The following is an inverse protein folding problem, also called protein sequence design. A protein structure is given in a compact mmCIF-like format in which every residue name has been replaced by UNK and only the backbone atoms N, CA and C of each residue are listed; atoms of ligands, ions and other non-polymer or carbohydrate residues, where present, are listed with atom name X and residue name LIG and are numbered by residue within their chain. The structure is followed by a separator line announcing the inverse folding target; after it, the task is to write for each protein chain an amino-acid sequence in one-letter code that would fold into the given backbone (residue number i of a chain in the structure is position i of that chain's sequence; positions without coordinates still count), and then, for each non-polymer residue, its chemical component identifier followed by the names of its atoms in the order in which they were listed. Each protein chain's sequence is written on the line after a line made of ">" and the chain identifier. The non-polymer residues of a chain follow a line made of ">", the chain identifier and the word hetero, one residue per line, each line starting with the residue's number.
data_IF_272582949971
#
_entry.id   IF_272582949971
#
_cell.length_a   1.000
_cell.length_b   1.000
_cell.length_c   1.000
_cell.angle_alpha   90.00
_cell.angle_beta   90.00
_cell.angle_gamma   90.00
#
_symmetry.space_group_name_H-M   'P 1'
#
loop_
_entity.id
_entity.type
_entity.pdbx_description
1 polymer ?
#
# COMPACT_ATOMS: atom_id res chain seq x y z
N UNK A 1 -19.19 10.97 6.97
CA UNK A 1 -18.74 12.47 6.45
C UNK A 1 -19.75 13.51 5.47
N UNK A 2 -20.57 13.73 6.19
CA UNK A 2 -21.24 14.37 4.72
C UNK A 2 -20.61 15.61 4.25
N UNK A 3 -20.75 15.35 3.05
CA UNK A 3 -19.83 16.40 2.28
C UNK A 3 -18.48 15.64 1.91
N UNK A 4 -18.04 14.20 2.22
CA UNK A 4 -16.76 13.55 1.93
C UNK A 4 -16.75 13.14 0.20
N UNK A 5 -15.78 14.00 0.08
CA UNK A 5 -15.75 13.29 -1.59
C UNK A 5 -14.26 12.83 -2.21
N UNK A 6 -14.19 11.70 -2.25
CA UNK A 6 -12.85 11.05 -2.17
C UNK A 6 -12.40 10.80 -3.49
N UNK A 7 -12.90 11.73 -4.83
CA UNK A 7 -11.91 12.67 -5.91
C UNK A 7 -11.21 13.69 -5.36
N UNK A 8 -11.36 14.32 -4.56
CA UNK A 8 -11.35 15.60 -4.45
C UNK A 8 -10.20 16.10 -2.73
N UNK A 9 -10.54 14.91 -1.86
CA UNK A 9 -9.86 14.60 -0.22
C UNK A 9 -8.93 12.94 -0.41
N UNK A 10 -8.22 13.81 0.38
CA UNK A 10 -7.12 12.48 0.76
C UNK A 10 -7.87 11.10 1.58
N UNK A 11 -8.10 9.80 1.40
CA UNK A 11 -8.23 8.90 2.19
C UNK A 11 -8.40 9.00 3.48
N UNK A 12 -7.08 9.37 3.98
CA UNK A 12 -6.51 9.64 5.42
C UNK A 12 -7.21 10.79 5.86
N UNK A 13 -7.69 11.81 5.42
CA UNK A 13 -9.15 12.78 5.88
C UNK A 13 -10.42 11.83 6.38
N UNK A 14 -10.76 10.38 6.40
CA UNK A 14 -11.30 9.71 7.23
C UNK A 14 -11.00 9.33 8.64
N UNK A 15 -9.79 9.61 8.53
CA UNK A 15 -8.95 9.26 10.11
C UNK A 15 -8.55 10.73 10.63
N UNK A 16 -9.08 11.43 10.13
CA UNK A 16 -8.91 12.91 10.47
C UNK A 16 -9.13 13.10 12.55
N UNK A 17 -8.42 13.66 13.07
CA UNK A 17 -8.27 14.13 14.32
C UNK A 17 -9.83 15.23 14.75
N UNK A 18 -10.97 14.27 15.58
CA UNK A 18 -11.95 15.01 15.55
C UNK A 18 -13.86 14.15 15.25
N UNK A 19 -12.62 13.68 13.84
CA UNK A 19 -13.96 13.15 12.83
C UNK A 19 -14.89 11.82 13.15
N UNK A 20 -15.81 11.39 13.04
CA UNK A 20 -16.56 10.28 13.59
C UNK A 20 -16.34 9.22 12.99
N UNK A 21 -15.41 9.12 11.85
CA UNK A 21 -14.89 8.29 11.69
C UNK A 21 -13.70 7.81 12.01
N UNK A 22 -12.89 8.73 12.40
CA UNK A 22 -11.62 8.84 12.91
C UNK A 22 -11.22 7.44 13.41
N UNK A 23 -12.19 6.95 14.56
CA UNK A 23 -12.13 5.63 14.97
C UNK A 23 -11.80 4.09 14.21
N UNK A 24 -12.87 4.23 13.44
CA UNK A 24 -13.12 2.93 12.22
C UNK A 24 -12.34 3.18 11.44
N UNK A 25 -11.71 4.46 11.04
CA UNK A 25 -10.71 3.89 10.34
C UNK A 25 -9.07 3.64 10.75
N UNK A 26 -8.91 4.04 12.17
CA UNK A 26 -7.77 3.88 12.92
C UNK A 26 -7.69 2.43 13.07
N UNK A 27 -8.86 1.97 13.29
CA UNK A 27 -8.98 0.24 13.67
C UNK A 27 -8.93 -0.48 12.51
N UNK A 28 -9.49 -0.10 11.21
CA UNK A 28 -9.47 -0.56 9.92
C UNK A 28 -7.72 -0.74 9.42
N UNK A 29 -7.09 0.66 9.75
CA UNK A 29 -5.81 0.12 9.73
C UNK A 29 -4.74 -0.46 10.23
N UNK A 30 -4.99 -0.70 11.57
CA UNK A 30 -4.44 -1.57 12.66
C UNK A 30 -5.02 -3.04 12.04
N UNK A 31 -5.75 -3.34 12.28
CA UNK A 31 -6.40 -4.79 12.04
C UNK A 31 -5.61 -4.84 10.28
N UNK A 32 -5.95 -4.58 9.08
CA UNK A 32 -5.26 -4.36 7.64
C UNK A 32 -3.86 -4.90 8.26
N UNK A 33 -3.00 -4.03 9.17
CA UNK A 33 -1.71 -4.43 9.46
C UNK A 33 -1.74 -5.71 10.57
N UNK A 34 -1.89 -6.19 10.93
CA UNK A 34 -2.02 -7.44 11.88
C UNK A 34 -2.30 -8.25 10.89
N UNK A 35 -3.01 -8.34 9.79
CA UNK A 35 -3.46 -9.32 8.77
C UNK A 35 -2.43 -9.49 7.79
N UNK A 36 -1.88 -8.45 7.91
CA UNK A 36 -0.53 -8.43 6.57
C UNK A 36 0.88 -8.90 7.35
N UNK A 37 0.90 -8.49 8.62
CA UNK A 37 1.65 -9.25 9.34
C UNK A 37 2.34 -10.52 9.01
N UNK A 38 0.83 -11.35 9.49
CA UNK A 38 0.59 -12.84 9.54
C UNK A 38 0.82 -13.00 8.45
N UNK A 39 0.57 -12.45 6.97
CA UNK A 39 0.36 -13.09 5.47
C UNK A 39 2.23 -12.52 5.21
N UNK A 40 2.86 -11.62 5.68
CA UNK A 40 3.93 -11.60 5.28
C UNK A 40 5.05 -12.59 6.21
N UNK A 41 4.99 -13.13 7.29
CA UNK A 41 5.73 -14.25 8.31
C UNK A 41 5.42 -15.49 7.37
N UNK A 42 4.22 -15.86 7.00
CA UNK A 42 4.07 -16.96 5.92
C UNK A 42 4.64 -16.56 4.41
N UNK A 43 4.82 -16.10 3.89
CA UNK A 43 5.79 -15.75 2.75
C UNK A 43 6.92 -15.56 3.00
N UNK A 44 7.80 -15.31 3.81
CA UNK A 44 8.95 -15.34 4.72
C UNK A 44 9.03 -16.71 4.55
N UNK A 45 8.52 -17.62 5.28
CA UNK A 45 8.99 -18.56 5.61
C UNK A 45 8.99 -19.80 3.96
N UNK A 46 7.71 -19.40 3.09
CA UNK A 46 8.43 -19.68 2.30
C UNK A 46 9.01 -19.79 1.46
N UNK A 47 9.46 -18.15 1.18
CA UNK A 47 10.69 -18.01 0.64
C UNK A 47 12.26 -18.91 1.11
N UNK A 48 12.33 -18.51 2.51
CA UNK A 48 13.28 -19.22 3.04
C UNK A 48 13.15 -20.78 2.59
N UNK A 49 12.00 -21.51 2.91
CA UNK A 49 12.23 -22.88 2.53
C UNK A 49 12.33 -23.05 0.92
N UNK A 50 12.24 -22.49 -0.04
CA UNK A 50 11.92 -22.25 -1.86
C UNK A 50 13.46 -21.90 -1.62
N UNK A 51 14.12 -21.27 -0.98
CA UNK A 51 15.45 -20.36 -1.34
C UNK A 51 15.02 -19.11 -2.57
N UNK A 52 13.92 -18.93 -2.33
CA UNK A 52 14.00 -17.73 -2.96
C UNK A 52 14.79 -16.31 -1.88
N UNK A 53 14.69 -15.23 -2.77
CA UNK A 53 14.92 -13.70 -2.47
C UNK A 53 14.15 -13.10 -1.94
N UNK A 54 14.50 -12.83 -0.48
CA UNK A 54 13.41 -12.12 0.22
C UNK A 54 13.48 -10.69 -0.05
N UNK A 55 13.62 -10.07 -0.95
CA UNK A 55 13.44 -8.68 -1.03
C UNK A 55 12.27 -8.38 -1.30
N UNK A 56 11.14 -8.72 -1.96
CA UNK A 56 9.85 -8.68 -2.57
C UNK A 56 9.38 -8.31 -1.12
N UNK A 57 9.95 -9.61 -0.05
CA UNK A 57 8.74 -9.55 1.18
C UNK A 57 9.37 -8.58 2.44
N UNK A 58 10.61 -7.63 2.26
CA UNK A 58 10.92 -6.56 3.00
C UNK A 58 10.42 -5.57 2.59
N UNK A 59 9.99 -5.51 1.54
CA UNK A 59 8.99 -4.06 0.99
C UNK A 59 7.68 -4.34 1.42
N UNK A 60 7.14 -5.57 1.63
CA UNK A 60 5.91 -5.65 2.07
C UNK A 60 5.96 -5.10 3.47
N UNK A 61 6.73 -5.78 4.36
CA UNK A 61 7.17 -5.50 5.58
C UNK A 61 6.99 -3.79 5.94
N UNK A 62 7.67 -3.30 5.04
CA UNK A 62 8.26 -1.93 5.04
C UNK A 62 6.62 -1.16 5.07
N UNK A 63 5.39 -1.91 3.77
CA UNK A 63 5.00 -1.33 3.56
C UNK A 63 3.78 -1.85 4.90
N UNK A 64 2.98 -3.10 5.67
CA UNK A 64 2.92 -3.13 7.02
C UNK A 64 3.25 -2.20 8.07
N UNK A 65 4.56 -1.52 8.02
CA UNK A 65 4.80 -0.92 9.25
C UNK A 65 4.22 0.43 8.64
N UNK A 66 4.70 1.06 7.45
CA UNK A 66 3.81 2.07 7.19
C UNK A 66 2.83 2.74 7.36
N UNK A 67 1.84 1.28 6.97
CA UNK A 67 0.33 1.27 7.66
C UNK A 67 -0.02 1.35 8.84
N UNK A 68 0.73 0.85 9.67
CA UNK A 68 0.55 0.91 10.99
C UNK A 68 0.75 2.09 11.41
N UNK A 69 1.78 3.03 11.05
CA UNK A 69 2.08 4.14 11.58
C UNK A 69 1.38 5.51 11.42
N UNK A 70 0.61 5.27 9.97
CA UNK A 70 -0.59 5.99 9.53
C UNK A 70 -1.72 5.52 10.45
N UNK A 71 -1.70 4.72 11.07
CA UNK A 71 -3.05 4.04 12.08
C UNK A 71 -3.02 4.56 13.65
N UNK A 72 -1.55 4.54 14.34
CA UNK A 72 -1.36 5.26 15.43
C UNK A 72 -1.15 6.20 15.15
N UNK A 73 -0.98 7.48 14.21
CA UNK A 73 -0.55 8.72 14.17
C UNK A 73 -1.49 9.46 12.99
N UNK A 74 -3.03 9.59 13.63
CA UNK A 74 -3.95 10.18 13.31
C UNK A 74 -3.79 11.18 12.13
N UNK A 75 -4.39 11.29 10.70
CA UNK A 75 -4.01 13.15 9.85
C UNK A 75 -4.38 14.30 10.75
N UNK A 76 -4.21 15.51 11.09
CA UNK A 76 -2.97 15.95 9.85
C UNK A 76 -1.78 15.64 10.62
N UNK A 77 -1.41 15.13 11.63
CA UNK A 77 -0.09 14.84 12.86
C UNK A 77 0.68 14.97 11.42
N UNK A 78 2.00 15.07 11.72
CA UNK A 78 3.38 14.65 10.53
C UNK A 78 3.55 14.00 10.56
N UNK A 79 3.50 13.47 11.61
CA UNK A 79 3.89 11.68 12.27
C UNK A 79 3.34 10.79 11.12
N UNK A 80 1.96 11.02 10.86
CA UNK A 80 1.03 10.44 9.91
C UNK A 80 1.53 10.34 8.43
N UNK A 81 1.96 11.53 8.52
CA UNK A 81 2.85 11.70 6.35
C UNK A 81 4.28 10.83 6.54
N UNK A 82 5.06 11.03 7.60
CA UNK A 82 6.35 10.79 8.07
C UNK A 82 6.60 8.98 7.81
N UNK A 83 5.81 8.67 8.92
CA UNK A 83 5.55 6.99 8.29
C UNK A 83 4.46 6.44 7.80
N UNK A 84 3.59 7.21 7.20
CA UNK A 84 2.29 6.70 6.16
C UNK A 84 2.90 6.73 4.55
N UNK A 85 3.93 7.74 4.27
CA UNK A 85 4.50 7.72 2.68
C UNK A 85 5.46 6.88 2.43
N UNK A 86 6.06 5.82 3.09
CA UNK A 86 6.93 4.96 2.63
C UNK A 86 6.04 3.53 2.46
N UNK A 87 4.79 3.88 2.44
CA UNK A 87 3.54 2.86 1.57
C UNK A 87 3.29 2.71 0.07
N UNK A 88 3.75 3.95 -0.50
CA UNK A 88 4.01 3.96 -1.33
C UNK A 88 5.31 2.87 -2.39
N UNK A 89 6.29 2.47 -1.37
CA UNK A 89 7.03 1.10 -2.16
C UNK A 89 6.65 -0.02 -2.37
N UNK A 90 5.35 -0.37 -1.83
CA UNK A 90 4.49 -1.69 -2.00
C UNK A 90 4.72 -1.79 -3.76
N UNK A 91 4.56 -1.44 -4.62
CA UNK A 91 4.44 -0.88 -6.08
C UNK A 91 5.96 -1.87 -6.52
N UNK A 92 6.68 -1.56 -5.56
CA UNK A 92 8.79 -2.48 -6.17
C UNK A 92 8.28 -3.79 -5.37
N UNK A 93 7.19 -4.10 -4.51
CA UNK A 93 7.24 -5.51 -4.23
C UNK A 93 7.27 -6.66 -5.64
N UNK A 94 5.82 -6.44 -6.40
CA UNK A 94 5.69 -7.15 -7.41
C UNK A 94 7.03 -6.99 -8.58
N UNK A 95 7.38 -6.13 -8.74
CA UNK A 95 8.60 -5.84 -9.83
C UNK A 95 9.71 -6.51 -9.30
N UNK A 96 10.30 -6.58 -7.65
CA UNK A 96 11.04 -6.71 -7.33
C UNK A 96 10.60 -8.48 -7.03
N UNK A 97 9.69 -9.38 -7.56
CA UNK A 97 9.16 -10.62 -7.32
C UNK A 97 9.26 -11.23 -8.86
N UNK A 98 9.58 -10.11 -9.51
CA UNK A 98 9.31 -10.28 -11.13
C UNK A 98 11.06 -10.47 -11.63
N UNK A 99 11.81 -9.66 -11.23
CA UNK A 99 13.22 -9.77 -11.09
C UNK A 99 13.79 -10.98 -10.40
N UNK A 100 13.38 -10.86 -9.17
CA UNK A 100 14.26 -11.78 -8.20
C UNK A 100 13.99 -13.47 -7.93
N UNK A 101 12.93 -13.79 -8.15
CA UNK A 101 12.12 -15.70 -7.77
C UNK A 101 12.16 -15.65 -9.40
N UNK A 102 12.05 -16.83 -9.75
CA UNK A 102 12.29 -17.74 -10.36
C UNK A 102 11.33 -19.29 -10.63
N UNK A 103 10.49 -18.97 -11.87
CA UNK A 103 9.31 -20.03 -11.98
C UNK A 103 9.74 -21.42 -12.02
N UNK A 104 10.44 -21.90 -11.78
CA UNK A 104 11.08 -22.88 -11.41
C UNK A 104 10.50 -23.37 -10.29
N UNK A 105 10.83 -22.42 -9.23
CA UNK A 105 10.94 -22.67 -7.48
C UNK A 105 9.25 -22.58 -7.76
N UNK A 106 8.22 -21.89 -8.14
CA UNK A 106 6.64 -21.71 -7.74
C UNK A 106 6.08 -21.76 -9.11
N UNK A 107 5.60 -22.26 -9.62
CA UNK A 107 4.92 -22.22 -11.03
C UNK A 107 3.99 -20.76 -11.31
N UNK A 108 4.13 -20.09 -12.42
CA UNK A 108 3.22 -19.26 -12.64
C UNK A 108 3.66 -17.77 -11.74
N UNK A 109 4.70 -17.69 -10.93
CA UNK A 109 4.93 -16.96 -9.45
C UNK A 109 5.46 -14.84 -10.83
N UNK A 110 5.59 -15.61 -11.47
CA UNK A 110 5.65 -14.36 -12.75
C UNK A 110 4.69 -13.73 -13.23
N UNK A 111 4.12 -14.54 -13.52
CA UNK A 111 2.33 -14.15 -14.17
C UNK A 111 1.76 -13.07 -13.02
N UNK A 112 1.76 -14.07 -11.96
CA UNK A 112 0.95 -13.67 -11.21
C UNK A 112 1.50 -12.65 -10.29
N UNK A 113 3.23 -12.10 -10.20
CA UNK A 113 3.66 -10.75 -10.00
C UNK A 113 3.39 -9.81 -10.93
N UNK A 114 3.48 -10.29 -12.45
CA UNK A 114 2.94 -9.32 -13.71
C UNK A 114 1.56 -8.51 -13.77
N UNK A 115 0.48 -9.73 -13.37
CA UNK A 115 -1.04 -9.40 -12.76
C UNK A 115 -1.04 -8.49 -11.61
N UNK A 116 0.01 -8.96 -10.65
CA UNK A 116 -0.65 -7.90 -9.31
C UNK A 116 0.17 -6.21 -9.50
N UNK A 117 1.41 -6.00 -10.26
CA UNK A 117 1.61 -5.50 -11.27
C UNK A 117 0.78 -4.13 -11.56
N UNK A 118 0.54 -5.06 -12.73
CA UNK A 118 -0.55 -4.24 -13.68
C UNK A 118 -2.27 -3.90 -12.71
N UNK A 119 -2.38 -4.33 -12.17
CA UNK A 119 -4.26 -4.23 -11.13
C UNK A 119 -3.21 -3.02 -10.24
N UNK A 120 -2.03 -2.84 -9.41
CA UNK A 120 -1.92 -1.72 -9.04
C UNK A 120 -1.38 -0.54 -9.29
N UNK A 121 -0.71 -1.17 -10.62
CA UNK A 121 -0.88 0.09 -11.84
C UNK A 121 -2.10 0.64 -11.87
N UNK A 122 -2.86 -0.31 -12.32
CA UNK A 122 -4.34 0.62 -12.81
C UNK A 122 -5.05 1.07 -11.97
N UNK A 123 -4.95 0.84 -10.45
CA UNK A 123 -5.28 1.72 -9.40
C UNK A 123 -4.50 2.88 -9.60
N UNK A 124 -3.71 3.43 -10.00
CA UNK A 124 -3.09 4.70 -9.68
C UNK A 124 -3.35 5.58 -11.19
N UNK A 125 -4.30 4.92 -12.36
CA UNK A 125 -4.93 5.89 -13.18
C UNK A 125 -5.93 6.68 -12.58
N UNK A 126 -6.10 6.29 -11.46
CA UNK A 126 -7.99 6.85 -10.63
C UNK A 126 -7.31 8.35 -10.49
N UNK A 127 -5.79 8.17 -10.31
CA UNK A 127 -5.43 9.93 -9.38
C UNK A 127 -4.89 10.38 -10.96
N UNK A 128 -4.94 10.23 -11.75
CA UNK A 128 -4.27 10.98 -12.95
C UNK A 128 -5.14 11.60 -13.68
N UNK A 129 -6.09 12.22 -13.69
CA UNK A 129 -7.02 13.20 -13.54
C UNK A 129 -6.60 14.54 -12.67
N UNK A 130 -6.67 14.26 -11.31
CA UNK A 130 -6.53 14.97 -10.24
C UNK A 130 -4.75 15.67 -10.76
N UNK A 131 -4.18 14.77 -10.82
CA UNK A 131 -2.82 15.08 -11.77
C UNK A 131 -2.64 15.82 -13.14
N UNK A 132 -3.37 15.44 -13.96
CA UNK A 132 -3.11 16.33 -15.16
C UNK A 132 -4.11 17.75 -14.73
N UNK A 133 -4.96 17.74 -13.77
CA UNK A 133 -5.76 18.96 -13.83
C UNK A 133 -4.92 20.26 -13.26
N UNK A 134 -4.56 19.26 -11.92
CA UNK A 134 -3.63 20.50 -10.69
C UNK A 134 -2.15 20.89 -11.34
N UNK A 135 -1.30 19.78 -12.49
CA UNK A 135 -0.20 20.02 -12.40
C UNK A 135 0.47 20.60 -13.90
N UNK A 136 -0.75 20.25 -14.69
CA UNK A 136 -0.58 20.60 -16.23
C UNK A 136 -1.42 21.81 -16.61
N UNK A 137 -2.27 22.25 -15.66
CA UNK A 137 -3.30 23.56 -16.41
C UNK A 137 -4.28 23.69 -16.88
N UNK A 138 -4.43 22.43 -17.74
CA UNK A 138 -5.32 21.61 -18.35
C UNK A 138 -6.77 21.89 -18.01
N UNK A 139 -7.54 22.76 -17.62
CA UNK A 139 -8.50 23.43 -17.19
C UNK A 139 -9.49 22.76 -18.43
N UNK A 140 -10.58 22.12 -18.24
CA UNK A 140 -11.35 21.56 -19.38
C UNK A 140 -12.75 22.88 -18.49
#
# INVERSE_FOLDING_TARGET
>A
MPGYNHVNRLVSELGEIGTKTQYLFTIGLVLTTIISIFFNIGLFRICKKNGLNIIPILILWTFSFSVLGAGIFPYPLRLHGLLGSPSIILFLSPLAALVFWKNTVIAHIKVISLLTLIIMMLGFLVFLPDFFSNYLGLKQ
#
